data_IF_455053583016
#
_entry.id   IF_455053583016
#
_cell.length_a   1.000
_cell.length_b   1.000
_cell.length_c   1.000
_cell.angle_alpha   90.00
_cell.angle_beta   90.00
_cell.angle_gamma   90.00
#
_symmetry.space_group_name_H-M   'P 1'
#
loop_
_entity.id
_entity.type
_entity.pdbx_description
1 polymer ?
#
# COMPACT_ATOMS: atom_id res chain seq x y z
N UNK A 1 -2.28 -11.06 12.19
CA UNK A 1 -2.46 -11.73 11.10
C UNK A 1 -1.74 -10.79 9.93
N UNK A 2 -1.49 -11.69 9.21
CA UNK A 2 -0.84 -10.58 7.78
C UNK A 2 -2.13 -9.89 7.25
N UNK A 3 -3.28 -9.93 7.28
CA UNK A 3 -4.23 -8.90 7.20
C UNK A 3 -4.47 -7.31 7.60
N UNK A 4 -4.12 -8.09 9.28
CA UNK A 4 -4.33 -6.47 10.11
C UNK A 4 -3.00 -5.63 9.73
N UNK A 5 -1.98 -6.07 9.32
CA UNK A 5 -0.77 -5.48 8.92
C UNK A 5 -1.13 -4.26 7.46
N UNK A 6 -1.50 -5.25 6.67
CA UNK A 6 -2.05 -4.74 5.67
C UNK A 6 -3.28 -3.77 5.97
N UNK A 7 -4.53 -3.98 6.71
CA UNK A 7 -5.52 -2.82 7.01
C UNK A 7 -4.76 -1.77 7.71
N UNK A 8 -3.69 -2.33 8.61
CA UNK A 8 -3.13 -0.99 9.15
C UNK A 8 -2.46 -0.06 8.06
N UNK A 9 -1.74 -0.43 7.14
CA UNK A 9 -0.93 -0.26 6.39
C UNK A 9 -1.87 1.10 5.46
N UNK A 10 -3.03 0.53 5.50
CA UNK A 10 -4.02 0.78 4.48
C UNK A 10 -4.99 1.86 4.99
N UNK A 11 -4.90 1.90 6.81
CA UNK A 11 -5.29 3.16 7.63
C UNK A 11 -3.91 4.05 7.38
N UNK A 12 -3.43 4.03 7.24
CA UNK A 12 -2.29 5.49 6.34
C UNK A 12 -2.34 5.51 5.39
N UNK A 13 -2.86 4.45 4.73
CA UNK A 13 -2.50 5.50 3.43
C UNK A 13 -2.73 6.98 2.78
N UNK A 14 -2.69 7.81 2.13
CA UNK A 14 -2.68 8.93 1.46
C UNK A 14 -3.48 8.63 0.01
N UNK A 15 -4.78 9.06 -0.26
CA UNK A 15 -5.19 9.66 -1.75
C UNK A 15 -5.24 11.27 -2.17
N UNK A 16 -4.55 11.03 -3.64
CA UNK A 16 -4.18 12.49 -3.60
C UNK A 16 -5.06 12.53 -5.42
N UNK A 17 -5.70 13.44 -6.37
CA UNK A 17 -5.71 13.17 -7.31
C UNK A 17 -5.22 13.99 -8.55
N UNK A 18 -4.44 12.86 -9.16
CA UNK A 18 -3.55 13.62 -9.83
C UNK A 18 -4.19 13.94 -11.32
N UNK A 19 -3.35 14.14 -12.46
CA UNK A 19 -3.54 14.68 -14.19
C UNK A 19 -2.87 13.53 -14.87
N UNK A 20 -3.84 12.38 -14.75
CA UNK A 20 -3.85 11.08 -15.33
C UNK A 20 -4.87 10.63 -15.94
N UNK A 21 -4.74 9.47 -16.44
CA UNK A 21 -6.21 8.78 -16.82
C UNK A 21 -6.16 7.37 -15.45
N UNK A 22 -5.37 7.78 -14.86
CA UNK A 22 -6.17 6.82 -13.42
C UNK A 22 -5.83 8.33 -12.44
N UNK A 23 -7.11 8.84 -12.17
CA UNK A 23 -6.49 9.92 -11.14
C UNK A 23 -7.03 10.10 -9.80
N UNK A 24 -7.10 8.88 -9.28
CA UNK A 24 -6.72 8.48 -7.96
C UNK A 24 -5.14 7.76 -7.33
N UNK A 25 -4.40 8.50 -7.78
CA UNK A 25 -3.20 8.21 -6.74
C UNK A 25 -3.80 7.85 -4.92
N UNK A 26 -3.18 6.42 -4.68
CA UNK A 26 -2.78 6.29 -3.04
C UNK A 26 -1.44 5.80 -3.01
N UNK A 27 -0.49 6.06 -1.64
CA UNK A 27 0.47 5.77 -1.37
C UNK A 27 0.69 5.19 0.51
N UNK A 28 1.33 4.64 0.56
CA UNK A 28 1.62 4.63 1.89
C UNK A 28 2.76 5.18 2.39
N UNK A 29 3.12 6.13 2.87
CA UNK A 29 4.17 6.81 3.49
C UNK A 29 4.79 5.83 4.19
N UNK A 30 4.41 5.01 5.28
CA UNK A 30 5.75 4.28 5.53
C UNK A 30 5.96 2.94 5.21
N UNK A 31 5.95 3.06 4.16
CA UNK A 31 5.93 2.18 3.23
C UNK A 31 6.81 2.21 1.96
N UNK A 32 7.85 2.70 1.46
CA UNK A 32 8.58 3.41 0.65
C UNK A 32 8.60 2.28 -0.73
N UNK A 33 8.04 3.11 -1.73
CA UNK A 33 8.00 2.40 -3.11
C UNK A 33 6.35 1.87 -3.19
N UNK A 34 5.71 1.87 -2.11
CA UNK A 34 4.20 1.47 -2.42
C UNK A 34 3.21 2.36 -2.42
N UNK A 35 2.59 2.27 -3.74
CA UNK A 35 2.05 3.34 -4.42
C UNK A 35 1.00 2.41 -5.16
N UNK A 36 -0.31 3.33 -5.63
CA UNK A 36 -1.17 2.79 -6.85
C UNK A 36 -1.74 3.79 -7.24
N UNK A 37 -2.50 3.23 -8.45
CA UNK A 37 -3.22 4.21 -9.10
C UNK A 37 -4.81 3.71 -9.44
N UNK A 38 -5.73 4.12 -9.48
CA UNK A 38 -7.31 3.75 -10.26
C UNK A 38 -8.20 4.94 -10.49
N UNK A 39 -9.21 4.49 -11.22
CA UNK A 39 -9.64 5.66 -12.06
C UNK A 39 -11.17 5.89 -10.73
N UNK A 40 -10.99 4.97 -9.95
CA UNK A 40 -11.98 5.38 -8.81
C UNK A 40 -11.17 5.10 -7.88
N UNK A 41 -11.86 5.86 -6.59
CA UNK A 41 -10.75 5.69 -5.09
C UNK A 41 -11.08 4.30 -4.57
N UNK A 42 -12.15 3.59 -4.94
CA UNK A 42 -12.31 2.31 -4.54
C UNK A 42 -11.59 1.46 -5.19
N UNK A 43 -10.95 1.58 -6.38
CA UNK A 43 -9.97 0.91 -7.51
C UNK A 43 -8.98 1.40 -6.79
N UNK A 44 -8.52 2.33 -6.67
CA UNK A 44 -7.18 2.71 -6.07
C UNK A 44 -7.14 1.82 -5.02
N UNK A 45 -7.62 2.18 -4.27
CA UNK A 45 -7.52 1.17 -2.82
C UNK A 45 -7.57 -0.65 -2.89
N UNK A 46 -8.21 -1.02 -3.60
CA UNK A 46 -8.00 -2.22 -4.42
C UNK A 46 -6.81 -2.15 -4.80
N UNK A 47 -6.22 -1.86 -5.84
CA UNK A 47 -5.01 -1.88 -6.14
C UNK A 47 -3.95 -1.79 -5.60
N UNK A 48 -4.24 -0.38 -4.18
CA UNK A 48 -2.59 -0.83 -3.10
C UNK A 48 -2.70 -1.66 -2.49
N UNK A 49 -4.11 -2.82 -2.52
CA UNK A 49 -4.37 -3.82 -1.48
C UNK A 49 -3.21 -4.85 -1.56
N UNK A 50 -3.12 -5.01 -3.16
CA UNK A 50 -2.08 -5.89 -4.02
C UNK A 50 -0.87 -5.63 -4.26
N UNK A 51 -1.13 -4.24 -4.29
CA UNK A 51 0.83 -3.78 -4.29
C UNK A 51 1.67 -4.17 -2.54
N UNK A 52 0.96 -4.15 -1.73
CA UNK A 52 1.41 -4.10 -0.55
C UNK A 52 1.47 -5.68 -0.17
N UNK A 53 0.78 -6.55 -0.67
CA UNK A 53 1.03 -8.08 -0.57
C UNK A 53 1.99 -8.31 -1.23
N UNK A 54 2.16 -7.79 -2.80
CA UNK A 54 3.37 -7.86 -3.37
C UNK A 54 4.54 -7.46 -2.95
N UNK A 55 4.83 -6.40 -2.47
CA UNK A 55 5.99 -5.86 -2.04
C UNK A 55 6.14 -6.76 -0.48
N UNK A 56 5.41 -6.67 -0.04
CA UNK A 56 5.81 -7.83 1.61
C UNK A 56 6.67 -9.32 0.85
N UNK A 57 5.87 -9.83 -0.21
CA UNK A 57 6.45 -11.17 -0.58
C UNK A 57 7.84 -10.67 -0.96
N UNK A 58 8.07 -9.77 -2.02
CA UNK A 58 9.40 -9.26 -2.25
C UNK A 58 10.24 -9.25 -0.98
N UNK A 59 9.83 -8.32 -0.10
CA UNK A 59 11.02 -7.96 0.97
C UNK A 59 11.44 -9.40 2.25
N UNK A 60 10.33 -10.00 1.87
CA UNK A 60 10.77 -11.69 2.84
C UNK A 60 11.27 -12.33 1.82
N UNK A 61 11.13 -12.28 0.34
CA UNK A 61 11.90 -13.10 -0.27
C UNK A 61 13.57 -12.76 -0.73
N UNK A 62 13.69 -11.89 -0.49
CA UNK A 62 15.29 -11.29 0.20
C UNK A 62 15.56 -10.92 1.50
N UNK A 63 15.29 -11.81 2.37
CA UNK A 63 15.14 -11.88 3.95
C UNK A 63 15.75 -10.07 4.27
N UNK A 64 14.28 -9.14 3.41
CA UNK A 64 14.59 -8.09 4.18
C UNK A 64 13.73 -8.16 5.22
N UNK A 65 13.80 -7.25 6.45
CA UNK A 65 12.54 -6.64 7.31
C UNK A 65 11.30 -5.80 7.13
N UNK A 66 10.13 -5.99 7.02
CA UNK A 66 8.74 -5.40 7.02
C UNK A 66 9.10 -4.09 8.08
N UNK A 67 8.94 -2.86 7.77
CA UNK A 67 8.98 -1.81 8.53
C UNK A 67 7.44 -1.63 9.65
N UNK A 68 7.55 -1.79 10.81
CA UNK A 68 6.37 -1.49 11.91
C UNK A 68 4.98 -0.84 11.45
N UNK A 69 4.00 -0.59 11.32
CA UNK A 69 3.32 -0.07 11.19
C UNK A 69 2.12 -0.26 12.10
N UNK A 70 2.32 1.04 12.91
CA UNK A 70 1.58 0.86 14.43
C UNK A 70 1.87 0.11 15.13
N UNK A 71 1.35 -1.07 15.58
CA UNK A 71 1.57 -2.27 16.71
C UNK A 71 2.06 -3.65 16.23
N UNK A 72 1.96 -3.31 14.53
CA UNK A 72 2.48 -4.18 14.05
C UNK A 72 3.28 -3.92 13.25
N UNK A 73 4.58 -5.48 12.95
CA UNK A 73 5.90 -5.69 12.76
C UNK A 73 6.69 -6.97 12.09
#
# INVERSE_FOLDING_TARGET
MLTDYIEAALSKSKYELIEDEEPFYGEVPELEGVWATGKTLEECRKNLVEVIDGWILVRLGKGLAIPPIGRYN
#
